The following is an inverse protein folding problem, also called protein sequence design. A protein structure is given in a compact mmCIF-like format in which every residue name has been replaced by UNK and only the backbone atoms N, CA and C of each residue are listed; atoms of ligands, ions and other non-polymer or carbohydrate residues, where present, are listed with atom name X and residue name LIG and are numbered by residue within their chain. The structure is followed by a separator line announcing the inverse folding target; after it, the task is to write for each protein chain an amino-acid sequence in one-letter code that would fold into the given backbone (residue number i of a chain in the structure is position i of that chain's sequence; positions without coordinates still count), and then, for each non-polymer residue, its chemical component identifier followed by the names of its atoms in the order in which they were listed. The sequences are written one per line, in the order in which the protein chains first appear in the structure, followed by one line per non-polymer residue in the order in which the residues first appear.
data_IF_816629889306
#
_entry.id   IF_816629889306
#
_cell.length_a   1.000
_cell.length_b   1.000
_cell.length_c   1.000
_cell.angle_alpha   90.00
_cell.angle_beta   90.00
_cell.angle_gamma   90.00
#
_symmetry.space_group_name_H-M   'P 1'
#
loop_
_entity.id
_entity.type
_entity.pdbx_description
1 polymer ?
#
# COMPACT_ATOMS: atom_id res chain seq x y z
N UNK A 1 10.23 -18.53 -1.29
CA UNK A 1 11.10 -17.49 -0.79
C UNK A 1 9.81 -16.14 -0.53
N UNK A 2 9.47 -15.85 0.94
CA UNK A 2 8.53 -14.70 0.93
C UNK A 2 9.95 -13.80 1.60
N UNK A 3 10.53 -13.06 0.71
CA UNK A 3 10.97 -11.92 1.27
C UNK A 3 10.60 -10.84 1.81
N UNK A 4 10.78 -10.56 3.07
CA UNK A 4 9.81 -9.54 3.77
C UNK A 4 10.17 -8.88 3.24
N UNK A 5 9.07 -7.84 3.00
CA UNK A 5 9.34 -6.18 2.41
C UNK A 5 9.93 -5.27 3.36
N UNK A 6 11.11 -4.95 2.86
CA UNK A 6 11.81 -3.56 3.90
C UNK A 6 10.70 -2.27 4.06
N UNK A 7 10.61 -1.92 5.63
CA UNK A 7 9.92 -0.73 5.84
C UNK A 7 9.50 0.62 4.48
N UNK A 8 10.78 0.70 3.99
CA UNK A 8 11.10 1.54 3.19
C UNK A 8 10.04 1.11 2.09
N UNK A 9 10.24 -0.07 1.66
CA UNK A 9 9.36 -0.69 0.53
C UNK A 9 7.94 -0.30 0.51
N UNK A 10 7.72 -0.97 1.99
CA UNK A 10 6.53 -1.20 2.41
C UNK A 10 5.63 0.16 2.42
N UNK A 11 6.08 1.49 2.96
CA UNK A 11 6.05 3.21 2.53
C UNK A 11 5.55 3.67 1.35
N UNK A 12 6.42 2.64 0.06
CA UNK A 12 6.64 3.14 -1.29
C UNK A 12 5.33 3.06 -1.49
N UNK A 13 5.18 1.13 -1.34
CA UNK A 13 3.88 1.06 -1.81
C UNK A 13 2.65 1.66 -1.19
N UNK A 14 2.67 1.79 0.27
CA UNK A 14 1.85 2.75 0.82
C UNK A 14 1.45 4.28 0.10
N UNK A 15 2.29 4.69 0.20
CA UNK A 15 2.41 6.50 -0.96
C UNK A 15 1.73 5.91 -2.39
N UNK A 16 2.11 4.89 -3.28
CA UNK A 16 1.43 4.86 -4.31
C UNK A 16 -0.05 4.43 -3.97
N UNK A 17 -1.11 4.01 -3.10
CA UNK A 17 -2.27 4.14 -2.42
C UNK A 17 -2.93 5.36 -2.53
N UNK A 18 -1.95 6.22 -1.90
CA UNK A 18 -2.45 7.31 -1.64
C UNK A 18 -2.45 8.24 -2.62
N UNK A 19 -1.92 8.24 -3.79
CA UNK A 19 -1.29 8.98 -5.22
C UNK A 19 -2.41 8.30 -5.79
N UNK A 20 -3.10 7.52 -5.71
CA UNK A 20 -3.96 7.14 -6.41
C UNK A 20 -5.67 8.13 -6.40
N UNK A 21 -5.57 9.10 -7.50
CA UNK A 21 -6.83 9.79 -7.70
C UNK A 21 -8.20 9.63 -7.71
N UNK A 22 -8.84 7.91 -7.24
CA UNK A 22 -9.50 7.54 -7.54
C UNK A 22 -9.99 7.00 -6.22
N UNK A 23 -10.86 7.94 -4.99
CA UNK A 23 -11.96 7.58 -4.18
C UNK A 23 -11.62 7.06 -3.17
N UNK A 24 -11.43 7.01 -2.15
CA UNK A 24 -12.58 6.70 -0.68
C UNK A 24 -12.16 4.73 -0.35
N UNK A 25 -11.41 5.14 0.63
CA UNK A 25 -10.85 3.82 0.94
C UNK A 25 -12.19 2.43 1.03
N UNK A 26 -11.60 1.57 0.21
CA UNK A 26 -11.72 0.38 -0.02
C UNK A 26 -12.70 -0.17 -1.10
N UNK A 27 -12.01 0.72 -2.24
CA UNK A 27 -12.13 0.18 -4.08
C UNK A 27 -11.06 -0.73 -4.13
N UNK A 28 -11.29 -2.10 -4.35
CA UNK A 28 -11.00 -2.98 -4.58
C UNK A 28 -9.84 -2.78 -5.96
N UNK A 29 -10.05 -1.75 -6.76
CA UNK A 29 -9.02 -1.27 -7.95
C UNK A 29 -7.91 -1.07 -7.70
N UNK A 30 -7.76 0.48 -7.07
CA UNK A 30 -6.38 0.96 -6.33
C UNK A 30 -5.33 -0.24 -5.83
N UNK A 31 -5.86 -1.17 -4.82
CA UNK A 31 -4.85 -2.63 -4.40
C UNK A 31 -4.41 -3.14 -5.40
N UNK A 32 -5.29 -3.23 -6.54
CA UNK A 32 -5.09 -4.40 -7.41
C UNK A 32 -4.23 -3.96 -8.16
N UNK A 33 -4.38 -2.47 -8.93
CA UNK A 33 -3.35 -1.93 -9.81
C UNK A 33 -1.86 -1.75 -8.82
N UNK A 34 -1.79 -1.64 -7.70
CA UNK A 34 -0.75 -1.20 -6.71
C UNK A 34 -0.06 -2.81 -6.89
N UNK A 35 -0.89 -3.87 -6.66
CA UNK A 35 -0.21 -5.01 -6.27
C UNK A 35 0.27 -5.89 -7.63
N UNK A 36 -0.18 -5.34 -9.01
CA UNK A 36 0.43 -5.45 -9.91
C UNK A 36 1.57 -4.69 -10.56
N UNK A 37 1.51 -3.22 -9.98
CA UNK A 37 2.57 -2.63 -10.84
C UNK A 37 3.49 -2.66 -9.55
N UNK A 38 3.90 -3.33 -8.11
CA UNK A 38 4.82 -3.36 -7.35
C UNK A 38 5.12 -5.55 -7.40
N UNK A 39 4.13 -5.97 -8.05
CA UNK A 39 4.88 -6.79 -7.86
C UNK A 39 4.72 -8.17 -7.12
N UNK A 40 3.50 -7.75 -6.01
CA UNK A 40 3.49 -7.96 -4.66
C UNK A 40 1.74 -8.83 -4.87
N UNK A 41 1.45 -9.80 -3.60
CA UNK A 41 0.05 -10.24 -4.08
C UNK A 41 -0.64 -9.11 -3.07
N UNK A 42 -2.03 -9.08 -3.53
CA UNK A 42 -3.06 -7.88 -3.32
C UNK A 42 -3.38 -8.30 -1.49
N UNK A 43 -2.81 -9.16 -0.81
CA UNK A 43 -3.12 -9.24 0.82
C UNK A 43 -1.88 -8.99 1.09
N UNK A 44 -0.83 -8.98 0.40
CA UNK A 44 0.25 -7.88 1.02
C UNK A 44 0.12 -6.20 1.20
N UNK A 45 -0.77 -6.03 -0.49
CA UNK A 45 -1.28 -4.60 -0.34
C UNK A 45 -2.05 -3.86 0.76
N UNK A 46 -3.10 -4.49 1.21
CA UNK A 46 -3.78 -4.94 1.71
C UNK A 46 -3.29 -4.80 3.62
N UNK A 47 -2.07 -5.56 3.78
CA UNK A 47 -1.87 -5.16 5.13
C UNK A 47 -1.04 -4.30 5.38
N UNK A 48 -0.14 -3.74 4.16
CA UNK A 48 0.69 -2.08 4.05
C UNK A 48 -0.55 -1.24 4.31
N UNK A 49 -1.28 -1.13 3.59
CA UNK A 49 -2.52 0.10 3.79
C UNK A 49 -2.93 -0.42 5.20
N UNK A 50 -3.60 -1.25 5.74
CA UNK A 50 -3.72 -1.49 7.71
C UNK A 50 -2.89 -0.95 8.11
N UNK A 51 -1.93 -1.51 7.99
CA UNK A 51 -0.19 -0.91 8.57
C UNK A 51 -0.09 1.00 8.34
N UNK A 52 -0.36 1.09 7.49
CA UNK A 52 0.21 2.68 7.32
C UNK A 52 -0.81 3.40 7.46
N UNK A 53 -2.11 3.24 7.20
CA UNK A 53 -3.52 3.67 8.37
C UNK A 53 -3.22 3.59 10.21
N UNK A 54 -2.53 2.79 10.26
CA UNK A 54 -2.26 2.68 11.72
C UNK A 54 -0.90 3.20 12.72
N UNK A 55 -0.20 3.55 11.39
CA UNK A 55 1.19 4.27 11.92
C UNK A 55 0.67 5.45 11.29
N UNK A 56 -0.26 6.00 11.31
CA UNK A 56 -0.63 7.56 10.39
C UNK A 56 0.85 7.69 8.98
N UNK A 57 1.01 6.85 8.32
CA UNK A 57 1.79 6.85 7.20
C UNK A 57 0.71 7.86 6.13
N UNK A 58 1.81 8.65 4.92
CA UNK A 58 3.11 9.03 5.32
C UNK A 58 2.93 10.14 6.64
N UNK A 59 3.98 10.50 7.87
CA UNK A 59 3.81 10.99 8.78
C UNK A 59 3.55 12.81 8.03
N UNK A 60 2.19 13.41 8.33
CA UNK A 60 1.93 14.66 7.99
C UNK A 60 2.98 15.80 8.63
N UNK A 61 3.75 16.06 7.74
CA UNK A 61 4.79 17.35 8.35
C UNK A 61 3.56 18.65 8.52
#
# INVERSE_FOLDING_TARGET
MNAKLSESREKEIFLELLSHPNKAPGVGNAQTAVAERQGVSLDTVKAIERKGMARDWPPLD
#
